data_IF_010091883554
#
_entry.id   IF_010091883554
#
_cell.length_a   1.000
_cell.length_b   1.000
_cell.length_c   1.000
_cell.angle_alpha   90.00
_cell.angle_beta   90.00
_cell.angle_gamma   90.00
#
_symmetry.space_group_name_H-M   'P 1'
#
loop_
_entity.id
_entity.type
_entity.pdbx_description
1 polymer ?
#
# COMPACT_ATOMS: atom_id res chain seq x y z
N UNK A 1 4.16 -9.61 36.02
CA UNK A 1 5.28 -8.87 34.57
C UNK A 1 5.60 -9.98 33.92
N UNK A 2 5.48 -9.70 32.46
CA UNK A 2 6.40 -10.21 31.64
C UNK A 2 7.48 -9.73 31.01
N UNK A 3 8.49 -10.36 30.33
CA UNK A 3 9.67 -9.80 29.97
C UNK A 3 9.05 -9.47 28.58
N UNK A 4 9.59 -8.59 27.80
CA UNK A 4 8.79 -7.73 26.49
C UNK A 4 10.54 -7.81 26.05
N UNK A 5 10.58 -7.77 24.67
CA UNK A 5 11.47 -7.50 23.49
C UNK A 5 11.09 -6.91 23.09
N UNK A 6 11.30 -5.32 22.53
CA UNK A 6 11.12 -4.35 22.04
C UNK A 6 12.07 -4.11 20.83
N UNK A 7 12.05 -2.91 20.35
CA UNK A 7 13.27 -2.28 19.69
C UNK A 7 14.38 -1.60 20.30
N UNK A 8 13.87 -0.57 21.77
CA UNK A 8 15.15 -0.36 22.36
C UNK A 8 15.82 -1.42 23.43
N UNK A 9 16.02 -1.41 24.41
CA UNK A 9 16.27 -2.30 25.81
C UNK A 9 14.92 -3.46 25.94
N UNK A 10 15.44 -4.53 26.27
CA UNK A 10 13.97 -5.35 26.61
C UNK A 10 13.91 -5.23 28.08
N UNK A 11 12.53 -5.24 28.43
CA UNK A 11 11.95 -4.53 29.92
C UNK A 11 10.77 -5.68 30.08
N UNK A 12 10.09 -5.26 30.97
CA UNK A 12 9.46 -5.85 31.59
C UNK A 12 8.22 -4.99 31.89
N UNK A 13 6.76 -5.66 31.38
CA UNK A 13 5.66 -4.59 31.32
C UNK A 13 4.68 -6.24 32.83
N UNK A 14 3.52 -4.91 33.23
CA UNK A 14 2.57 -5.67 33.81
C UNK A 14 1.82 -6.24 33.00
N UNK A 15 1.16 -7.37 33.37
CA UNK A 15 -0.02 -8.16 32.87
C UNK A 15 -1.16 -7.42 31.97
N UNK A 16 -1.56 -6.39 33.15
CA UNK A 16 -2.60 -5.12 33.06
C UNK A 16 -2.45 -4.75 31.67
N UNK A 17 -1.12 -4.49 31.42
CA UNK A 17 -0.89 -3.29 30.14
C UNK A 17 -0.97 -3.73 29.12
N UNK A 18 -1.00 -5.54 28.83
CA UNK A 18 -0.53 -6.38 27.89
C UNK A 18 -2.03 -6.90 26.93
N UNK A 19 -2.80 -6.44 26.25
CA UNK A 19 -3.77 -6.99 25.62
C UNK A 19 -3.72 -8.81 25.11
N UNK A 20 -4.45 -9.49 25.28
CA UNK A 20 -5.07 -10.77 25.17
C UNK A 20 -4.83 -10.91 23.91
N UNK A 21 -5.26 -10.13 22.44
CA UNK A 21 -5.11 -9.96 21.63
C UNK A 21 -4.56 -8.84 20.98
N UNK A 22 -4.18 -9.28 19.39
CA UNK A 22 -3.30 -8.22 19.17
C UNK A 22 -3.48 -7.44 18.05
N UNK A 23 -4.97 -7.60 17.61
CA UNK A 23 -5.90 -7.11 16.62
C UNK A 23 -5.22 -7.03 15.29
N UNK A 24 -5.42 -6.17 14.46
CA UNK A 24 -5.04 -5.75 13.13
C UNK A 24 -4.28 -4.22 13.54
N UNK A 25 -2.84 -4.02 13.30
CA UNK A 25 -2.12 -2.71 13.19
C UNK A 25 -1.83 -2.29 11.90
N UNK A 26 -2.23 -1.14 10.94
CA UNK A 26 -1.60 -0.70 10.30
C UNK A 26 -1.05 0.89 10.18
N UNK A 27 -0.01 0.90 9.53
CA UNK A 27 1.57 1.54 9.89
C UNK A 27 1.54 2.30 8.58
N UNK A 28 0.88 3.41 8.53
CA UNK A 28 1.10 3.89 7.21
C UNK A 28 2.70 5.20 7.39
N UNK A 29 3.80 4.69 6.83
CA UNK A 29 5.05 5.50 6.62
C UNK A 29 5.21 6.50 5.88
N UNK A 30 6.11 7.60 6.70
CA UNK A 30 6.08 8.66 5.84
C UNK A 30 7.82 8.51 5.43
N UNK A 31 7.64 7.61 3.98
CA UNK A 31 8.72 7.56 2.69
C UNK A 31 9.03 8.35 1.82
N UNK A 32 8.53 9.58 1.89
CA UNK A 32 8.46 10.56 2.08
C UNK A 32 7.17 10.53 0.36
N UNK A 33 7.27 11.10 -0.64
CA UNK A 33 6.37 11.16 -2.29
C UNK A 33 6.44 9.75 -2.53
N UNK A 34 4.90 8.92 -2.16
CA UNK A 34 4.97 7.41 -2.56
C UNK A 34 4.22 6.84 -1.46
N UNK A 35 4.09 5.38 -1.52
CA UNK A 35 2.88 4.73 -0.62
C UNK A 35 4.36 3.90 0.44
N UNK A 36 3.76 3.26 1.55
CA UNK A 36 5.27 2.61 1.99
C UNK A 36 4.04 2.11 3.43
N UNK A 37 3.01 1.13 3.91
CA UNK A 37 2.55 0.48 4.14
C UNK A 37 2.87 -0.94 5.10
N UNK A 38 2.95 -1.27 6.56
CA UNK A 38 3.02 -2.00 6.86
C UNK A 38 1.70 -2.81 7.83
N UNK A 39 1.38 -3.50 7.59
CA UNK A 39 0.06 -4.43 8.15
C UNK A 39 0.76 -5.43 9.14
N UNK A 40 -0.15 -5.59 10.15
CA UNK A 40 0.59 -6.66 11.12
C UNK A 40 -0.88 -7.35 11.68
N UNK A 41 -1.02 -8.35 11.69
CA UNK A 41 -2.55 -8.77 11.92
C UNK A 41 -2.35 -10.74 12.29
N UNK A 42 -2.43 -10.51 13.83
CA UNK A 42 -1.88 -12.52 14.41
C UNK A 42 -0.56 -12.33 14.23
N UNK A 43 0.13 -13.20 13.47
CA UNK A 43 1.55 -13.61 13.44
C UNK A 43 1.61 -13.08 11.47
N UNK A 44 0.93 -12.55 10.90
CA UNK A 44 0.92 -12.25 9.75
C UNK A 44 1.68 -10.84 9.78
N UNK A 45 2.71 -10.30 8.53
CA UNK A 45 2.47 -9.20 8.30
C UNK A 45 2.81 -9.08 6.94
N UNK A 46 1.92 -8.19 6.08
CA UNK A 46 2.03 -7.39 5.09
C UNK A 46 2.29 -6.25 4.60
N UNK A 47 3.53 -6.28 3.14
CA UNK A 47 3.29 -4.89 2.62
C UNK A 47 2.45 -4.10 1.65
N UNK A 48 1.92 -3.27 1.83
CA UNK A 48 1.37 -2.66 0.98
C UNK A 48 2.54 -1.18 0.30
N UNK A 49 3.44 -1.70 -0.52
CA UNK A 49 4.50 -1.00 -1.16
C UNK A 49 5.52 -0.69 -0.56
N UNK A 50 6.47 0.19 -0.82
CA UNK A 50 7.85 0.61 0.32
C UNK A 50 8.19 1.66 -0.44
N UNK A 51 7.87 3.09 -0.74
CA UNK A 51 8.21 4.10 -1.35
C UNK A 51 9.19 3.87 -2.63
N UNK A 52 10.05 5.00 -2.80
CA UNK A 52 10.67 5.31 -3.38
C UNK A 52 12.34 4.89 -3.36
N UNK A 53 12.57 4.90 -1.95
CA UNK A 53 13.58 4.91 -1.54
C UNK A 53 14.31 3.94 -0.35
N UNK A 54 14.68 4.22 0.95
CA UNK A 54 15.09 2.84 1.82
C UNK A 54 14.42 3.14 3.36
N UNK A 55 12.96 3.94 3.62
CA UNK A 55 12.56 4.55 4.86
C UNK A 55 11.51 3.31 5.50
N UNK A 56 11.31 2.11 4.07
CA UNK A 56 10.70 1.36 4.81
C UNK A 56 11.24 0.29 4.83
N UNK A 57 12.74 0.13 4.52
CA UNK A 57 14.21 -1.04 4.83
C UNK A 57 14.43 -0.16 6.00
N UNK A 58 14.69 0.84 6.23
CA UNK A 58 15.13 1.21 7.49
C UNK A 58 14.43 1.28 8.87
N UNK A 59 12.86 1.42 8.57
CA UNK A 59 11.74 1.31 9.81
C UNK A 59 11.86 -0.50 10.41
N UNK A 60 11.75 -1.28 9.02
CA UNK A 60 11.50 -2.48 9.55
C UNK A 60 13.07 -3.22 10.21
N UNK A 61 13.74 -2.35 9.69
CA UNK A 61 15.25 -3.12 10.10
C UNK A 61 15.70 -2.42 11.55
N UNK A 62 15.50 -1.23 11.75
CA UNK A 62 15.93 -0.37 12.67
C UNK A 62 15.12 -0.19 13.70
N UNK A 63 13.80 0.02 13.50
CA UNK A 63 12.89 -0.12 14.66
C UNK A 63 11.65 -1.33 14.57
N UNK A 64 11.10 -1.50 13.84
CA UNK A 64 10.29 -2.56 13.92
C UNK A 64 10.62 -3.97 14.42
N UNK A 65 11.20 -4.41 13.57
CA UNK A 65 11.75 -5.82 13.77
C UNK A 65 12.98 -5.98 13.99
N UNK A 66 13.92 -4.67 14.76
CA UNK A 66 15.32 -4.41 15.66
C UNK A 66 15.28 -6.29 16.03
N UNK A 67 14.58 -6.50 17.24
CA UNK A 67 14.69 -7.49 17.87
C UNK A 67 14.20 -8.78 17.57
N UNK A 68 14.18 -9.15 16.37
CA UNK A 68 14.32 -10.38 15.32
C UNK A 68 15.63 -10.67 14.79
N UNK A 69 16.21 -9.58 14.19
CA UNK A 69 17.43 -8.86 13.83
C UNK A 69 18.54 -9.82 14.46
N UNK A 70 19.16 -8.53 15.96
CA UNK A 70 19.68 -8.50 16.66
C UNK A 70 19.44 -10.40 17.63
N UNK A 71 18.43 -11.26 17.33
CA UNK A 71 18.24 -12.37 17.81
C UNK A 71 18.80 -13.01 16.25
N UNK A 72 19.13 -12.76 15.53
CA UNK A 72 19.71 -13.68 14.56
C UNK A 72 18.44 -14.09 13.76
N UNK A 73 17.02 -13.96 13.58
CA UNK A 73 16.17 -14.42 13.41
C UNK A 73 16.05 -13.92 12.51
N UNK A 74 15.31 -14.54 11.08
CA UNK A 74 14.84 -13.75 9.47
C UNK A 74 12.99 -13.30 10.08
N UNK A 75 13.06 -11.91 9.28
CA UNK A 75 12.02 -11.54 9.25
C UNK A 75 11.24 -12.30 8.01
N UNK A 76 10.14 -13.13 8.68
CA UNK A 76 8.66 -13.28 6.96
C UNK A 76 8.09 -12.62 6.95
N UNK A 77 7.86 -11.78 6.26
CA UNK A 77 6.67 -10.97 5.10
C UNK A 77 5.72 -11.93 4.45
N UNK A 78 4.59 -12.61 4.80
CA UNK A 78 3.78 -13.15 4.16
C UNK A 78 3.23 -13.05 2.98
N UNK A 79 3.04 -11.08 3.13
CA UNK A 79 2.66 -10.79 1.64
C UNK A 79 2.81 -9.73 1.71
N UNK A 80 3.45 -9.42 0.00
CA UNK A 80 3.75 -8.03 -0.26
C UNK A 80 3.22 -7.84 -1.44
N UNK A 81 2.14 -6.70 -1.65
CA UNK A 81 1.25 -6.05 -3.00
C UNK A 81 2.05 -4.70 -3.22
N UNK A 82 2.57 -5.39 -4.86
CA UNK A 82 2.66 -3.87 -5.18
C UNK A 82 1.95 -3.14 -6.14
N UNK A 83 1.18 -2.09 -5.76
CA UNK A 83 -0.34 -1.58 -6.15
C UNK A 83 -0.20 -1.48 -7.76
N UNK A 84 0.88 -0.61 -8.05
CA UNK A 84 1.37 -0.51 -9.49
C UNK A 84 3.01 -0.25 -9.87
N UNK A 85 3.43 -0.62 -10.86
CA UNK A 85 5.35 0.13 -10.88
C UNK A 85 5.07 1.37 -11.10
N UNK A 86 4.87 2.50 -10.23
CA UNK A 86 5.57 3.75 -10.46
C UNK A 86 6.83 3.82 -9.30
N UNK A 87 7.64 4.20 -9.92
CA UNK A 87 9.27 4.70 -8.41
C UNK A 87 8.89 4.03 -6.99
N UNK A 88 7.93 5.84 -7.09
CA UNK A 88 7.43 5.87 -5.39
C UNK A 88 6.44 5.15 -4.41
N UNK A 89 6.31 3.86 -5.26
CA UNK A 89 5.70 2.80 -4.46
C UNK A 89 6.68 1.34 -4.31
N UNK A 90 7.45 1.12 -5.34
CA UNK A 90 7.80 -0.66 -5.60
C UNK A 90 9.38 -0.12 -5.38
N UNK A 91 10.11 0.98 -5.28
CA UNK A 91 11.36 1.22 -5.71
C UNK A 91 12.02 0.66 -4.08
N UNK A 92 11.23 0.94 -3.23
CA UNK A 92 12.01 0.82 -2.06
C UNK A 92 11.82 -1.03 -1.43
N UNK A 93 11.20 -1.65 -1.90
CA UNK A 93 10.82 -2.88 -2.25
C UNK A 93 13.12 -3.55 -2.51
N UNK A 94 13.16 -2.98 -3.51
CA UNK A 94 14.10 -3.30 -4.05
C UNK A 94 15.17 -4.33 -3.21
N UNK A 95 15.30 -3.47 -1.95
CA UNK A 95 16.35 -2.90 -0.69
C UNK A 95 15.55 -4.14 -0.25
N UNK A 96 15.12 -4.40 0.19
CA UNK A 96 14.27 -5.39 1.35
C UNK A 96 14.23 -6.59 0.85
N UNK A 97 14.04 -6.86 -0.62
CA UNK A 97 14.22 -8.16 -1.15
C UNK A 97 15.56 -8.80 -1.33
N UNK A 98 16.20 -8.00 -1.68
CA UNK A 98 17.78 -8.10 -1.25
C UNK A 98 18.93 -8.05 -0.07
N UNK A 99 17.77 -7.63 0.95
CA UNK A 99 18.27 -8.26 2.74
C UNK A 99 18.18 -9.74 2.81
N UNK A 100 18.96 -10.38 2.92
CA UNK A 100 19.28 -11.37 3.23
C UNK A 100 18.67 -12.02 4.82
N UNK A 101 18.22 -10.94 5.55
CA UNK A 101 17.66 -11.42 7.10
C UNK A 101 16.08 -11.31 6.51
N UNK A 102 15.49 -10.62 5.45
CA UNK A 102 14.42 -11.19 5.15
C UNK A 102 13.44 -12.37 4.35
N UNK A 103 12.59 -12.68 4.43
CA UNK A 103 12.03 -13.87 3.75
C UNK A 103 10.88 -13.53 3.44
N UNK A 104 10.24 -14.24 2.27
CA UNK A 104 8.82 -13.80 1.52
C UNK A 104 7.97 -14.77 1.17
N UNK A 105 6.43 -14.86 1.44
CA UNK A 105 5.46 -15.73 1.39
C UNK A 105 5.45 -15.35 -0.63
N UNK A 106 4.12 -14.61 -0.50
CA UNK A 106 4.06 -13.97 -2.21
C UNK A 106 4.12 -12.76 -2.30
N UNK A 107 4.72 -12.31 -3.40
CA UNK A 107 4.50 -11.02 -3.71
C UNK A 107 3.00 -10.74 -4.82
N UNK A 108 2.21 -9.81 -4.46
CA UNK A 108 1.24 -9.76 -5.37
C UNK A 108 1.45 -8.57 -6.23
N UNK A 109 1.26 -8.33 -7.45
CA UNK A 109 1.00 -7.50 -8.65
C UNK A 109 -0.04 -7.38 -9.26
N UNK A 110 -0.34 -5.87 -9.73
CA UNK A 110 -1.20 -6.20 -11.18
C UNK A 110 -0.90 -6.12 -12.39
N UNK A 111 0.67 -6.76 -12.49
CA UNK A 111 0.91 -7.15 -13.78
C UNK A 111 1.63 -6.40 -14.89
N UNK A 112 1.33 -4.61 -14.81
CA UNK A 112 2.12 -4.37 -15.93
C UNK A 112 2.90 -2.97 -15.44
N UNK A 113 4.31 -3.99 -16.37
CA UNK A 113 5.62 -3.16 -16.27
C UNK A 113 5.82 -2.30 -17.14
N UNK A 114 6.76 -1.73 -16.67
CA UNK A 114 7.49 -0.54 -17.52
C UNK A 114 8.94 -1.10 -18.39
N UNK A 115 8.91 -0.67 -19.86
CA UNK A 115 9.49 -1.38 -20.53
C UNK A 115 10.40 0.28 -20.89
N UNK A 116 12.21 -0.25 -21.54
CA UNK A 116 12.55 0.92 -21.74
C UNK A 116 12.47 1.45 -23.31
N UNK A 117 12.22 2.62 -23.69
CA UNK A 117 12.28 3.04 -24.49
C UNK A 117 13.81 2.45 -25.73
N UNK A 118 13.26 2.83 -26.65
CA UNK A 118 14.39 2.58 -27.96
C UNK A 118 15.33 4.03 -27.80
N UNK A 119 16.66 3.94 -27.35
CA UNK A 119 17.91 4.83 -26.88
C UNK A 119 17.40 5.07 -26.07
N UNK A 120 16.66 5.30 -24.88
CA UNK A 120 16.61 5.36 -23.69
C UNK A 120 16.58 4.66 -22.36
N UNK A 121 16.85 4.33 -22.06
CA UNK A 121 16.60 3.18 -20.77
C UNK A 121 15.70 4.11 -19.69
N UNK A 122 15.73 4.94 -19.43
CA UNK A 122 14.64 5.92 -18.38
C UNK A 122 13.95 6.43 -19.12
N UNK A 123 13.59 6.29 -20.18
CA UNK A 123 12.55 6.44 -20.67
C UNK A 123 11.74 5.57 -20.74
N UNK A 124 10.22 5.55 -20.46
CA UNK A 124 9.26 4.02 -20.17
C UNK A 124 7.88 4.21 -21.10
N UNK A 125 8.12 2.80 -21.35
CA UNK A 125 6.69 3.06 -22.12
C UNK A 125 6.02 1.68 -21.45
N UNK A 126 4.44 1.12 -21.89
CA UNK A 126 4.05 0.22 -21.56
C UNK A 126 3.88 -1.13 -22.62
N UNK A 127 4.95 -0.80 -22.93
CA UNK A 127 4.83 -1.92 -24.74
C UNK A 127 3.66 -1.73 -25.42
N UNK A 128 3.81 -2.54 -26.61
CA UNK A 128 2.71 -2.68 -27.47
C UNK A 128 1.22 -2.61 -27.22
N UNK A 129 0.22 -1.81 -28.21
CA UNK A 129 -1.20 -1.89 -27.66
C UNK A 129 -1.73 -2.27 -28.85
N UNK A 130 -3.33 -2.84 -28.77
CA UNK A 130 -4.22 -3.26 -29.89
C UNK A 130 -5.57 -2.45 -29.87
N UNK A 131 -6.16 -2.09 -31.06
CA UNK A 131 -7.58 -1.84 -30.73
C UNK A 131 -8.57 -3.11 -30.84
N UNK A 132 -9.09 -2.12 -30.80
CA UNK A 132 -10.31 -3.13 -30.60
C UNK A 132 -11.52 -2.37 -30.30
N UNK A 133 -13.13 -2.43 -31.00
CA UNK A 133 -13.92 -1.50 -30.79
C UNK A 133 -13.34 -0.17 -30.55
N UNK A 134 -12.57 0.78 -30.99
CA UNK A 134 -12.67 1.98 -30.93
C UNK A 134 -11.86 2.17 -29.43
N UNK A 135 -11.73 1.42 -28.88
CA UNK A 135 -10.60 1.18 -27.48
C UNK A 135 -9.32 0.42 -27.60
N UNK A 136 -7.92 0.44 -26.63
CA UNK A 136 -7.08 0.54 -27.14
C UNK A 136 -6.57 -0.20 -25.61
N UNK A 137 -5.73 -1.18 -25.65
CA UNK A 137 -5.46 -2.04 -24.95
C UNK A 137 -3.83 -2.43 -24.84
N UNK A 138 -3.36 -2.74 -23.60
CA UNK A 138 -2.30 -3.43 -23.32
C UNK A 138 -1.79 -4.79 -24.07
N UNK A 139 -1.11 -4.87 -24.88
CA UNK A 139 -0.51 -6.40 -25.12
C UNK A 139 0.00 -7.25 -24.36
N UNK A 140 1.09 -6.64 -23.20
CA UNK A 140 2.16 -7.10 -22.40
C UNK A 140 1.38 -7.25 -21.17
N UNK A 141 0.63 -8.09 -20.34
CA UNK A 141 1.12 -8.58 -18.95
C UNK A 141 1.23 -9.61 -18.42
N UNK A 142 1.96 -8.99 -17.26
CA UNK A 142 3.00 -10.44 -16.25
C UNK A 142 2.10 -11.39 -15.26
N UNK A 143 2.01 -12.59 -15.42
CA UNK A 143 1.64 -13.55 -14.52
C UNK A 143 2.07 -13.85 -13.05
N UNK A 144 3.74 -14.03 -13.90
CA UNK A 144 4.10 -14.29 -12.57
C UNK A 144 5.96 -13.98 -12.82
N UNK A 145 6.70 -12.90 -12.00
CA UNK A 145 7.45 -12.32 -12.01
C UNK A 145 8.79 -13.08 -11.95
N UNK A 146 8.54 -14.12 -11.46
CA UNK A 146 9.96 -15.41 -11.29
C UNK A 146 9.84 -15.93 -12.50
N UNK A 147 8.76 -16.15 -13.36
CA UNK A 147 9.14 -17.05 -14.24
C UNK A 147 8.97 -16.13 -15.71
N UNK A 148 8.98 -14.86 -15.54
CA UNK A 148 9.33 -14.01 -16.67
C UNK A 148 10.47 -13.91 -17.34
N UNK A 149 10.76 -14.06 -18.52
CA UNK A 149 11.89 -14.39 -18.96
C UNK A 149 12.40 -12.73 -20.35
N UNK A 150 11.56 -11.49 -20.02
CA UNK A 150 12.09 -10.55 -20.81
C UNK A 150 13.10 -9.33 -20.29
N UNK A 151 14.06 -9.69 -19.94
CA UNK A 151 14.60 -8.79 -19.04
C UNK A 151 14.87 -7.50 -19.46
N UNK A 152 15.83 -8.04 -20.62
CA UNK A 152 16.54 -7.21 -21.73
C UNK A 152 15.48 -5.82 -22.11
N UNK A 153 14.18 -5.77 -22.17
CA UNK A 153 12.98 -4.96 -22.64
C UNK A 153 12.72 -3.75 -21.37
N UNK A 154 12.48 -4.21 -20.05
CA UNK A 154 12.28 -3.55 -19.26
C UNK A 154 13.07 -2.45 -19.04
N UNK A 155 12.36 -0.88 -18.37
CA UNK A 155 13.17 0.32 -17.80
C UNK A 155 14.48 -0.30 -17.02
N UNK A 156 15.51 0.65 -16.32
CA UNK A 156 16.48 0.29 -15.46
C UNK A 156 15.90 0.22 -13.96
N UNK A 157 15.00 0.37 -13.47
CA UNK A 157 14.72 0.49 -12.27
C UNK A 157 13.47 -0.99 -12.34
N UNK A 158 12.69 -1.69 -13.17
CA UNK A 158 11.81 -2.38 -12.95
C UNK A 158 12.94 -3.90 -13.23
N UNK A 159 13.90 -3.75 -14.01
CA UNK A 159 15.62 -4.23 -14.12
C UNK A 159 15.50 -5.06 -12.96
N UNK A 160 16.38 -3.67 -11.93
CA UNK A 160 16.51 -3.57 -10.77
C UNK A 160 15.63 -4.55 -10.13
N UNK A 161 14.44 -4.36 -9.63
CA UNK A 161 13.35 -4.97 -9.02
C UNK A 161 13.53 -6.22 -9.60
N UNK A 162 13.23 -6.65 -11.01
CA UNK A 162 13.10 -8.09 -11.73
C UNK A 162 13.97 -9.42 -10.86
N UNK A 163 15.54 -8.26 -10.64
CA UNK A 163 16.84 -9.03 -10.81
C UNK A 163 16.39 -8.93 -8.96
N UNK A 164 16.32 -8.74 -8.17
CA UNK A 164 15.71 -8.50 -6.74
C UNK A 164 14.60 -9.78 -6.41
N UNK A 165 13.25 -9.71 -7.17
CA UNK A 165 12.89 -10.71 -7.03
C UNK A 165 13.32 -12.52 -7.16
N UNK A 166 13.91 -12.31 -8.43
CA UNK A 166 14.91 -13.77 -9.00
C UNK A 166 15.89 -14.32 -7.73
N UNK A 167 16.19 -13.19 -7.54
CA UNK A 167 17.24 -13.68 -6.45
C UNK A 167 17.08 -14.24 -5.72
N UNK A 168 15.84 -13.20 -4.53
CA UNK A 168 15.38 -13.46 -3.39
C UNK A 168 14.51 -15.36 -3.94
N UNK A 169 13.76 -15.52 -4.93
CA UNK A 169 12.95 -16.41 -5.62
C UNK A 169 14.67 -17.66 -5.57
N UNK A 170 15.32 -17.56 -6.11
CA UNK A 170 16.80 -18.41 -6.50
C UNK A 170 17.39 -19.18 -4.93
N UNK A 171 17.20 -17.66 -4.06
CA UNK A 171 18.07 -17.94 -2.74
C UNK A 171 16.59 -19.14 -1.83
N UNK A 172 15.23 -19.28 -2.25
CA UNK A 172 14.67 -19.98 -1.47
C UNK A 172 14.06 -19.10 -0.25
N UNK A 173 14.11 -17.38 -0.96
CA UNK A 173 13.44 -16.75 0.07
C UNK A 173 12.05 -15.96 -0.44
N UNK A 174 11.88 -16.17 -1.32
CA UNK A 174 10.43 -15.77 -1.76
C UNK A 174 9.68 -16.96 -2.33
N UNK A 175 8.45 -17.09 -1.71
CA UNK A 175 7.64 -18.51 -2.97
C UNK A 175 7.21 -18.40 -3.58
N UNK A 176 6.39 -17.25 -4.12
CA UNK A 176 5.84 -17.09 -5.49
C UNK A 176 5.62 -15.51 -5.97
N UNK A 177 5.53 -15.05 -7.01
CA UNK A 177 4.68 -13.78 -7.61
C UNK A 177 3.46 -14.57 -8.28
N UNK A 178 2.61 -13.54 -8.04
CA UNK A 178 1.01 -13.57 -8.81
C UNK A 178 0.47 -12.30 -8.58
N UNK A 179 -0.21 -12.26 -9.89
CA UNK A 179 -0.78 -11.20 -10.73
C UNK A 179 -2.08 -11.25 -9.89
N UNK A 180 -2.93 -10.53 -9.69
CA UNK A 180 -4.10 -9.76 -8.71
C UNK A 180 -5.32 -9.16 -9.99
N UNK A 181 -6.32 -9.30 -9.80
CA UNK A 181 -7.64 -8.82 -10.81
C UNK A 181 -8.72 -8.06 -9.60
N UNK A 182 -9.59 -7.82 -10.39
CA UNK A 182 -10.81 -7.70 -9.29
C UNK A 182 -11.37 -8.67 -9.40
N UNK A 183 -12.05 -8.90 -8.45
CA UNK A 183 -12.95 -10.37 -7.92
C UNK A 183 -12.12 -11.57 -7.24
N UNK A 184 -10.89 -11.15 -7.39
CA UNK A 184 -10.22 -11.96 -6.48
C UNK A 184 -9.37 -11.66 -4.90
N UNK A 185 -10.01 -12.90 -4.47
CA UNK A 185 -9.46 -12.77 -3.27
C UNK A 185 -8.34 -13.53 -2.80
N UNK A 186 -7.13 -12.59 -2.59
CA UNK A 186 -5.95 -12.52 -1.59
C UNK A 186 -5.14 -13.51 -0.82
N UNK A 187 -6.03 -13.14 0.04
CA UNK A 187 -5.69 -13.50 1.63
C UNK A 187 -7.44 -13.79 2.17
N UNK A 188 -7.68 -15.09 2.81
CA UNK A 188 -9.06 -15.40 3.58
C UNK A 188 -8.68 -16.24 4.89
N UNK A 189 -8.96 -15.63 6.24
CA UNK A 189 -8.22 -16.75 6.96
C UNK A 189 -9.13 -15.71 8.39
N UNK A 190 -9.04 -17.03 9.50
CA UNK A 190 -10.05 -16.62 10.78
C UNK A 190 -8.36 -16.19 11.86
N UNK A 191 -8.28 -14.96 12.15
CA UNK A 191 -7.82 -14.57 13.33
C UNK A 191 -8.01 -14.03 14.31
N UNK A 192 -7.88 -14.72 15.65
CA UNK A 192 -8.56 -14.38 16.91
C UNK A 192 -10.00 -14.48 16.55
N UNK A 193 -10.36 -15.39 16.00
CA UNK A 193 -11.85 -15.61 16.11
C UNK A 193 -12.63 -14.48 15.43
N UNK A 194 -12.09 -13.67 14.48
CA UNK A 194 -12.53 -12.48 13.61
C UNK A 194 -12.03 -13.00 12.01
N UNK A 195 -12.84 -12.91 10.83
CA UNK A 195 -12.84 -12.76 9.67
C UNK A 195 -11.43 -11.54 9.44
N UNK A 196 -10.26 -12.27 8.43
CA UNK A 196 -9.81 -11.59 7.94
C UNK A 196 -9.61 -11.75 6.27
N UNK A 197 -10.22 -10.65 5.91
CA UNK A 197 -9.81 -11.19 4.36
C UNK A 197 -9.32 -9.51 3.81
N UNK A 198 -8.47 -10.04 2.58
CA UNK A 198 -8.15 -9.27 1.54
C UNK A 198 -9.11 -9.30 0.04
N UNK A 199 -9.73 -8.66 -0.10
CA UNK A 199 -10.38 -8.86 -1.33
C UNK A 199 -10.05 -7.36 -2.52
N UNK A 200 -9.66 -8.38 -3.39
CA UNK A 200 -9.04 -7.17 -5.04
C UNK A 200 -10.53 -6.61 -5.53
N UNK A 201 -10.74 -5.09 -5.43
CA UNK A 201 -11.75 -4.83 -6.05
C UNK A 201 -11.49 -3.91 -7.23
N UNK A 202 -9.89 -3.92 -7.87
CA UNK A 202 -9.36 -3.20 -9.06
C UNK A 202 -8.05 -3.80 -8.79
N UNK A 203 -7.33 -3.76 -10.33
CA UNK A 203 -7.86 -3.72 -11.50
C UNK A 203 -8.75 -4.60 -12.23
N UNK A 204 -9.39 -4.01 -13.25
CA UNK A 204 -10.44 -5.12 -13.80
C UNK A 204 -9.29 -5.34 -15.28
N UNK A 205 -9.49 -6.29 -15.77
CA UNK A 205 -9.33 -6.77 -17.11
C UNK A 205 -10.34 -6.67 -18.29
N UNK A 206 -10.73 -6.82 -19.56
CA UNK A 206 -11.19 -7.40 -20.56
C UNK A 206 -10.62 -8.53 -21.09
N UNK A 207 -11.59 -9.45 -21.45
CA UNK A 207 -10.84 -10.47 -22.87
C UNK A 207 -10.79 -10.29 -24.12
N UNK A 208 -9.78 -10.21 -24.60
CA UNK A 208 -10.22 -9.72 -25.97
C UNK A 208 -9.21 -10.37 -27.02
N UNK A 209 -9.30 -11.47 -28.25
CA UNK A 209 -9.08 -12.07 -28.70
C UNK A 209 -8.43 -13.00 -27.58
N UNK A 210 -9.72 -13.75 -26.76
CA UNK A 210 -9.09 -14.73 -26.03
C UNK A 210 -8.10 -14.77 -24.70
N UNK A 211 -7.50 -13.47 -24.57
CA UNK A 211 -6.49 -13.16 -23.52
C UNK A 211 -6.82 -11.73 -22.78
N UNK A 212 -6.82 -11.97 -21.62
CA UNK A 212 -7.22 -10.64 -20.86
C UNK A 212 -6.16 -9.80 -20.94
N UNK A 213 -6.86 -8.05 -21.24
CA UNK A 213 -6.11 -7.11 -21.15
C UNK A 213 -6.56 -6.17 -20.50
N UNK A 214 -5.71 -5.10 -20.07
CA UNK A 214 -6.03 -3.76 -19.51
C UNK A 214 -5.91 -2.57 -20.99
N UNK A 215 -7.31 -1.76 -20.26
CA UNK A 215 -7.47 -0.65 -21.04
C UNK A 215 -6.08 0.51 -21.17
N UNK A 216 -5.51 0.78 -22.20
CA UNK A 216 -4.68 1.94 -22.39
C UNK A 216 -5.56 3.29 -22.25
N UNK A 217 -5.02 3.52 -21.25
CA UNK A 217 -5.49 5.35 -21.53
C UNK A 217 -5.06 6.34 -22.11
N UNK A 218 -3.95 6.08 -22.91
CA UNK A 218 -3.66 7.02 -24.36
C UNK A 218 -2.71 7.59 -23.03
N UNK A 219 -2.19 7.88 -22.29
CA UNK A 219 -1.31 8.12 -21.15
C UNK A 219 -0.60 6.98 -20.42
N UNK A 220 0.47 7.15 -20.42
CA UNK A 220 1.06 5.63 -19.52
C UNK A 220 1.02 5.96 -18.34
N UNK A 221 1.38 7.28 -17.17
CA UNK A 221 1.27 7.36 -16.05
C UNK A 221 -0.27 7.35 -15.72
N UNK A 222 -0.87 7.55 -16.83
CA UNK A 222 -3.02 7.52 -16.35
C UNK A 222 -3.14 5.84 -16.34
N UNK A 223 -2.52 5.41 -17.56
CA UNK A 223 -2.71 4.22 -17.34
C UNK A 223 -2.39 3.39 -16.22
N UNK A 224 -0.70 3.37 -16.04
CA UNK A 224 -0.06 2.08 -14.94
C UNK A 224 -1.05 2.84 -13.66
N UNK A 225 -0.94 4.06 -13.15
CA UNK A 225 -1.87 4.55 -11.79
C UNK A 225 -2.84 4.23 -11.79
N UNK A 226 -3.91 4.36 -13.01
CA UNK A 226 -5.20 3.89 -12.79
C UNK A 226 -5.62 1.74 -12.83
N UNK A 227 -4.44 1.48 -13.33
CA UNK A 227 -4.61 -0.09 -13.06
C UNK A 227 -3.68 -0.39 -11.54
N UNK A 228 -3.73 0.12 -10.38
CA UNK A 228 -3.12 0.07 -9.21
C UNK A 228 -4.28 -0.92 -8.73
N UNK A 229 -3.46 -1.58 -7.52
CA UNK A 229 -4.09 -2.99 -7.16
C UNK A 229 -5.17 -2.12 -5.73
N UNK A 230 -6.51 -2.16 -6.01
CA UNK A 230 -7.56 -1.73 -4.75
C UNK A 230 -7.73 -2.80 -4.45
N UNK A 231 -7.53 -2.34 -3.05
CA UNK A 231 -7.61 -3.53 -1.83
C UNK A 231 -8.39 -3.30 -0.64
N UNK A 232 -9.51 -3.95 -0.52
CA UNK A 232 -10.32 -4.07 0.87
C UNK A 232 -9.86 -5.27 1.49
N UNK A 233 -9.50 -4.79 2.77
CA UNK A 233 -9.20 -5.36 4.06
C UNK A 233 -10.29 -5.07 4.96
N UNK A 234 -10.91 -6.72 5.32
CA UNK A 234 -11.72 -6.87 6.21
C UNK A 234 -11.52 -7.18 7.63
N UNK A 235 -11.75 -6.75 8.83
CA UNK A 235 -10.67 -8.01 10.14
C UNK A 235 -12.17 -7.25 10.79
N UNK A 236 -12.97 -8.38 11.38
CA UNK A 236 -13.85 -8.34 11.81
C UNK A 236 -14.97 -7.71 11.50
N UNK A 237 -15.21 -6.27 12.07
CA UNK A 237 -16.58 -5.56 11.63
C UNK A 237 -16.21 -4.26 10.91
N UNK A 238 -14.87 -4.29 10.93
CA UNK A 238 -14.48 -3.22 10.03
C UNK A 238 -13.47 -3.30 8.56
N UNK A 239 -13.13 -2.10 8.03
CA UNK A 239 -13.42 -2.48 6.83
C UNK A 239 -11.72 -1.07 6.51
N UNK A 240 -11.08 -1.50 5.48
CA UNK A 240 -10.05 -0.94 5.32
C UNK A 240 -9.71 -0.41 3.74
N UNK A 241 -9.52 0.49 2.81
CA UNK A 241 -9.23 0.57 1.22
C UNK A 241 -8.13 0.94 1.35
N UNK A 242 -7.25 0.46 -0.17
CA UNK A 242 -6.13 0.94 -0.37
C UNK A 242 -6.45 1.00 -1.67
N UNK A 243 -6.35 1.79 -2.47
CA UNK A 243 -6.23 2.59 -3.85
C UNK A 243 -5.42 2.45 -4.46
N UNK A 244 -4.20 2.57 -3.85
CA UNK A 244 -2.77 2.95 -4.61
C UNK A 244 -3.25 4.32 -5.41
N UNK A 245 -2.59 4.52 -6.07
CA UNK A 245 -3.19 5.39 -7.45
C UNK A 245 -3.52 6.00 -8.66
N UNK A 246 -4.83 5.35 -8.29
CA UNK A 246 -6.39 5.68 -8.80
C UNK A 246 -6.56 7.01 -9.03
N UNK A 247 -6.90 7.53 -10.97
CA UNK A 247 -7.43 8.60 -10.95
C UNK A 247 -8.69 8.27 -11.89
N UNK A 248 -9.05 9.91 -12.21
CA UNK A 248 -10.25 10.03 -12.38
C UNK A 248 -10.86 8.77 -13.34
N UNK A 249 -10.02 8.41 -13.97
CA UNK A 249 -10.65 7.93 -15.28
C UNK A 249 -10.95 6.23 -15.00
N UNK A 250 -9.49 5.83 -13.80
CA UNK A 250 -9.94 4.83 -13.11
C UNK A 250 -11.01 4.57 -12.32
N UNK A 251 -11.10 5.16 -11.58
CA UNK A 251 -12.55 5.13 -10.70
C UNK A 251 -13.71 5.43 -11.01
N UNK A 252 -14.16 6.12 -12.75
CA UNK A 252 -15.28 6.35 -13.54
C UNK A 252 -15.34 4.92 -13.69
N UNK A 253 -14.06 4.30 -14.31
CA UNK A 253 -14.39 2.56 -14.99
C UNK A 253 -14.51 1.93 -13.69
N UNK A 254 -14.08 2.10 -12.72
CA UNK A 254 -14.43 1.08 -11.42
C UNK A 254 -15.71 1.36 -10.94
N UNK A 255 -16.28 2.03 -10.76
CA UNK A 255 -18.06 2.49 -10.85
C UNK A 255 -18.83 2.04 -11.50
N UNK A 256 -18.06 1.77 -13.01
CA UNK A 256 -19.17 1.43 -13.74
C UNK A 256 -19.00 -0.05 -13.66
N UNK A 257 -18.05 -0.37 -13.66
CA UNK A 257 -17.97 -1.75 -13.82
C UNK A 257 -18.72 -2.37 -12.65
N UNK A 258 -18.53 -1.80 -11.36
CA UNK A 258 -19.29 -2.64 -10.62
C UNK A 258 -21.08 -1.89 -10.21
N UNK A 259 -21.18 -1.03 -10.98
CA UNK A 259 -22.71 -0.58 -11.59
C UNK A 259 -23.30 0.05 -10.19
N UNK A 260 -24.48 -0.65 -9.81
CA UNK A 260 -25.51 -0.38 -8.96
C UNK A 260 -24.96 -1.15 -7.80
N UNK A 261 -23.80 -1.77 -7.34
CA UNK A 261 -23.23 -2.49 -6.14
C UNK A 261 -22.19 -1.14 -5.75
N UNK A 262 -21.96 -1.03 -4.79
CA UNK A 262 -21.03 -0.33 -3.57
C UNK A 262 -19.82 -1.01 -3.01
N UNK A 263 -18.97 -1.63 -3.56
CA UNK A 263 -17.90 -2.71 -3.01
C UNK A 263 -16.95 -1.36 -2.04
N UNK A 264 -16.49 -0.22 -2.41
CA UNK A 264 -15.94 0.76 -1.90
C UNK A 264 -16.16 1.49 -0.16
N UNK A 265 -17.36 1.00 -0.05
CA UNK A 265 -17.55 1.75 1.31
C UNK A 265 -16.53 1.16 2.51
N UNK A 266 -16.02 2.09 2.93
CA UNK A 266 -14.89 1.25 4.26
C UNK A 266 -14.85 2.55 5.46
N UNK A 267 -14.65 2.27 6.61
CA UNK A 267 -14.65 2.25 7.66
C UNK A 267 -13.11 3.50 7.63
N UNK A 268 -12.19 3.03 6.94
CA UNK A 268 -10.56 3.94 6.42
C UNK A 268 -10.68 3.80 5.49
N UNK A 269 -10.16 5.19 4.97
CA UNK A 269 -9.29 4.96 3.36
C UNK A 269 -8.05 5.39 3.47
N UNK A 270 -7.33 4.88 2.71
CA UNK A 270 -5.69 5.44 2.37
C UNK A 270 -6.33 6.06 0.83
N UNK A 271 -6.06 7.85 1.22
CA UNK A 271 -6.71 8.46 -0.26
C UNK A 271 -5.68 8.39 -1.06
N UNK A 272 -6.29 7.89 -2.44
CA UNK A 272 -5.42 7.67 -4.06
C UNK A 272 -4.26 8.49 -4.59
N UNK A 273 -3.53 8.49 -4.96
CA UNK A 273 -2.65 9.38 -5.95
C UNK A 273 -2.21 10.36 -4.78
N UNK A 274 -1.75 10.20 -3.38
CA UNK A 274 -1.22 10.94 -2.53
C UNK A 274 -1.84 11.94 -2.20
N UNK A 275 -3.28 12.08 -2.41
CA UNK A 275 -4.33 13.48 -2.38
C UNK A 275 -3.90 14.38 -3.66
N UNK A 276 -3.68 13.66 -4.90
CA UNK A 276 -3.69 14.56 -6.22
C UNK A 276 -5.02 15.03 -6.31
N UNK A 277 -4.87 15.97 -7.60
CA UNK A 277 -6.52 16.81 -7.96
C UNK A 277 -6.88 15.64 -9.38
N UNK A 278 -6.54 14.67 -9.65
CA UNK A 278 -6.91 14.22 -10.42
C UNK A 278 -7.76 12.63 -9.31
N UNK A 279 -8.77 12.58 -9.13
CA UNK A 279 -10.02 12.26 -8.81
C UNK A 279 -10.98 12.81 -8.99
N UNK A 280 -12.33 12.03 -8.06
CA UNK A 280 -13.90 12.07 -8.66
C UNK A 280 -14.29 12.04 -7.85
N UNK A 281 -15.30 13.57 -7.34
CA UNK A 281 -16.51 13.69 -5.95
C UNK A 281 -17.34 11.98 -5.59
N UNK A 282 -17.65 11.96 -7.16
CA UNK A 282 -18.47 10.46 -7.15
C UNK A 282 -17.94 9.28 -6.31
N UNK A 283 -16.74 9.07 -6.57
CA UNK A 283 -15.80 7.81 -6.04
C UNK A 283 -15.93 7.85 -4.27
N UNK A 284 -15.08 9.26 -4.07
CA UNK A 284 -15.44 9.35 -2.77
C UNK A 284 -16.24 9.11 -1.75
N UNK A 285 -17.62 10.03 -2.57
CA UNK A 285 -18.51 9.57 -2.26
C UNK A 285 -19.21 8.50 -1.67
N UNK A 286 -18.76 7.38 -2.82
CA UNK A 286 -19.01 6.03 -2.56
C UNK A 286 -18.01 5.55 -1.58
N UNK A 287 -16.83 5.77 -1.37
CA UNK A 287 -15.35 5.63 -0.27
C UNK A 287 -16.70 5.59 1.40
N UNK A 288 -16.64 6.77 1.40
CA UNK A 288 -17.76 7.68 2.61
C UNK A 288 -16.62 6.83 4.01
N UNK A 289 -15.71 7.03 4.17
CA UNK A 289 -15.07 6.70 5.24
C UNK A 289 -15.39 7.59 6.50
N UNK A 290 -14.98 6.57 7.72
CA UNK A 290 -14.93 7.96 8.55
C UNK A 290 -13.52 8.63 8.84
N UNK A 291 -12.54 8.12 8.25
CA UNK A 291 -11.50 8.47 8.09
C UNK A 291 -10.56 8.52 6.81
N UNK A 292 -9.88 9.58 6.70
CA UNK A 292 -8.87 9.04 5.27
C UNK A 292 -7.75 9.66 5.67
N UNK A 293 -6.32 8.59 5.58
CA UNK A 293 -5.04 8.89 5.65
C UNK A 293 -4.07 9.59 4.25
N UNK A 294 -3.55 10.25 4.02
CA UNK A 294 -2.76 10.57 2.89
C UNK A 294 -1.43 10.71 3.20
N UNK A 295 -0.45 9.59 2.32
CA UNK A 295 0.57 9.32 2.01
C UNK A 295 1.04 10.28 1.14
N UNK A 296 1.75 11.48 1.52
CA UNK A 296 2.73 12.42 0.79
C UNK A 296 4.03 12.59 1.56
N UNK A 297 4.63 13.10 0.72
CA UNK A 297 5.57 13.73 1.17
C UNK A 297 6.05 14.99 0.95
N UNK A 298 7.22 15.96 1.99
CA UNK A 298 7.80 16.86 1.68
C UNK A 298 8.35 17.71 0.80
N UNK A 299 7.90 18.88 0.52
CA UNK A 299 8.61 20.01 -0.57
C UNK A 299 8.70 19.12 -2.20
N UNK A 300 7.70 17.83 -2.26
CA UNK A 300 7.88 17.27 -3.63
C UNK A 300 7.02 18.12 -4.45
N UNK A 301 7.41 17.97 -5.73
CA UNK A 301 7.13 18.90 -7.06
C UNK A 301 5.71 19.00 -7.60
N UNK A 302 4.59 17.94 -7.22
CA UNK A 302 3.41 17.78 -7.35
C UNK A 302 2.33 18.69 -6.37
N UNK A 303 3.13 19.23 -4.94
CA UNK A 303 2.39 20.21 -3.72
C UNK A 303 1.31 19.06 -3.51
N UNK A 304 1.46 17.79 -3.11
CA UNK A 304 0.39 16.70 -2.76
C UNK A 304 1.06 16.69 -1.30
N UNK A 305 -0.59 16.96 -0.35
CA UNK A 305 -2.04 16.87 -0.34
C UNK A 305 -2.45 17.64 -1.44
N UNK A 306 -2.84 18.35 -1.93
CA UNK A 306 -3.86 19.28 -2.68
C UNK A 306 -4.99 19.67 -1.68
N UNK A 307 -5.79 20.67 -1.77
CA UNK A 307 -6.43 21.15 -0.90
C UNK A 307 -7.83 20.95 -1.69
N UNK A 308 -7.74 20.69 -2.95
CA UNK A 308 -9.30 20.09 -3.13
C UNK A 308 -9.36 18.52 -2.77
N UNK A 309 -8.31 17.56 -2.88
CA UNK A 309 -8.26 16.61 -2.39
C UNK A 309 -8.85 16.69 -0.70
N UNK A 310 -7.89 17.40 0.64
CA UNK A 310 -8.19 17.14 1.38
C UNK A 310 -9.52 18.02 1.90
N UNK A 311 -9.80 18.59 0.90
CA UNK A 311 -11.24 19.11 0.86
C UNK A 311 -13.23 18.60 0.85
N UNK A 312 -12.41 17.91 0.10
CA UNK A 312 -13.26 16.43 -0.40
C UNK A 312 -13.46 15.22 0.51
N UNK A 313 -12.24 14.79 0.93
CA UNK A 313 -12.02 14.19 2.27
C UNK A 313 -13.03 14.17 3.30
N UNK A 314 -12.85 15.39 3.70
CA UNK A 314 -13.49 15.99 4.51
C UNK A 314 -15.27 16.38 4.34
N UNK A 315 -15.21 16.58 2.93
CA UNK A 315 -16.50 16.68 3.09
C UNK A 315 -17.66 15.49 3.05
N UNK A 316 -16.58 14.35 2.28
CA UNK A 316 -17.35 13.19 2.58
C UNK A 316 -17.13 11.83 3.53
N UNK A 317 -16.52 12.84 4.65
CA UNK A 317 -16.35 11.50 5.60
C UNK A 317 -17.40 11.31 6.42
N UNK A 318 -18.13 10.31 6.97
CA UNK A 318 -19.09 9.79 7.26
C UNK A 318 -18.99 10.37 9.31
N UNK A 319 -19.50 10.32 9.67
CA UNK A 319 -19.81 10.80 11.13
C UNK A 319 -19.68 12.66 11.75
N UNK A 320 -20.03 12.87 12.88
CA UNK A 320 -19.89 13.78 13.51
C UNK A 320 -18.33 14.76 13.31
N UNK A 321 -17.68 14.09 12.85
CA UNK A 321 -16.37 14.60 12.40
C UNK A 321 -15.52 14.07 11.60
N UNK A 322 -15.27 14.99 10.82
CA UNK A 322 -14.18 14.43 9.59
C UNK A 322 -12.58 14.06 10.18
N UNK A 323 -12.22 13.16 10.10
CA UNK A 323 -10.99 12.61 10.52
C UNK A 323 -9.87 12.71 8.90
N UNK A 324 -8.72 13.39 8.70
CA UNK A 324 -8.03 13.35 7.82
C UNK A 324 -6.54 13.59 8.24
N UNK A 325 -6.01 12.81 8.09
CA UNK A 325 -4.57 12.45 8.32
C UNK A 325 -3.72 12.24 7.31
N UNK A 326 -2.44 13.19 7.55
CA UNK A 326 -1.68 12.81 6.45
C UNK A 326 -0.25 12.88 7.29
N UNK A 327 0.96 12.05 6.24
CA UNK A 327 2.27 11.80 6.71
C UNK A 327 2.93 13.36 6.93
N UNK A 328 2.85 13.95 5.74
CA UNK A 328 3.64 15.40 5.63
C UNK A 328 2.69 16.81 6.24
N UNK A 329 1.70 16.86 6.68
CA UNK A 329 0.80 17.96 7.33
C UNK A 329 0.61 18.47 9.09
N UNK A 330 1.40 17.11 9.18
CA UNK A 330 0.94 16.79 10.71
C UNK A 330 2.74 17.01 11.22
N UNK A 331 3.73 17.56 10.73
CA UNK A 331 5.04 17.63 10.54
C UNK A 331 5.10 19.14 11.01
N UNK A 332 5.99 19.30 11.90
CA UNK A 332 6.84 20.59 12.24
C UNK A 332 7.99 20.39 11.41
N UNK A 333 8.28 21.69 10.33
CA UNK A 333 9.29 20.96 9.42
C UNK A 333 10.39 21.89 9.93
N UNK A 334 11.75 20.67 10.37
CA UNK A 334 13.05 20.53 10.44
C UNK A 334 13.29 19.94 9.66
N UNK A 335 13.92 20.58 8.44
CA UNK A 335 14.49 20.24 7.83
C UNK A 335 15.39 18.70 7.57
N UNK A 336 15.85 18.51 8.13
CA UNK A 336 17.06 17.43 8.48
C UNK A 336 16.34 16.38 9.63
N UNK A 337 15.16 16.09 9.49
CA UNK A 337 15.07 15.35 10.49
C UNK A 337 13.83 14.66 10.53
N UNK A 338 13.29 13.63 9.37
CA UNK A 338 12.67 12.91 8.98
C UNK A 338 12.35 11.69 10.46
N UNK A 339 11.47 11.94 11.23
CA UNK A 339 11.24 11.18 11.92
C UNK A 339 10.08 10.40 11.84
N UNK A 340 10.06 9.60 10.72
CA UNK A 340 9.07 8.53 10.39
C UNK A 340 7.65 8.76 10.52
N UNK A 341 7.05 10.35 10.23
CA UNK A 341 5.55 11.13 10.19
C UNK A 341 4.49 10.08 10.36
N UNK A 342 4.60 8.92 11.06
CA UNK A 342 4.06 7.11 10.71
C UNK A 342 2.19 7.75 11.32
N UNK A 343 1.81 7.44 10.50
CA UNK A 343 0.31 7.18 10.95
C UNK A 343 0.00 5.68 11.56
N UNK A 344 -0.29 5.57 12.57
CA UNK A 344 -0.47 3.76 13.31
C UNK A 344 -2.13 3.75 13.26
N UNK A 345 -2.22 2.59 13.21
CA UNK A 345 -4.44 2.61 13.44
C UNK A 345 -4.17 1.28 13.64
N UNK A 346 -4.56 1.37 14.96
CA UNK A 346 -5.50 -0.40 15.82
C UNK A 346 -6.51 -0.61 15.83
N UNK A 347 -6.63 -1.67 15.50
CA UNK A 347 -8.34 -2.20 15.32
C UNK A 347 -8.40 -3.83 16.23
N UNK A 348 -9.43 -3.72 17.06
CA UNK A 348 -9.44 -5.51 17.49
C UNK A 348 -10.47 -5.79 17.10
N UNK A 349 -11.16 -5.39 15.69
CA UNK A 349 -12.19 -6.13 15.02
C UNK A 349 -13.55 -5.04 15.07
N UNK A 350 -13.55 -4.21 16.07
CA UNK A 350 -15.01 -3.28 16.44
C UNK A 350 -14.13 -2.24 16.65
N UNK A 351 -13.47 -1.43 17.05
CA UNK A 351 -13.16 -0.28 17.22
C UNK A 351 -12.00 0.16 16.90
N UNK A 352 -11.73 1.15 16.58
CA UNK A 352 -9.92 1.81 15.69
C UNK A 352 -9.68 2.53 16.54
N UNK A 353 -8.62 2.77 16.65
CA UNK A 353 -7.72 4.07 17.25
C UNK A 353 -6.91 4.55 16.52
N UNK A 354 -6.47 5.64 16.27
CA UNK A 354 -5.57 6.38 14.93
C UNK A 354 -4.78 6.90 15.69
N UNK A 355 -3.58 7.17 15.73
CA UNK A 355 -2.59 7.62 16.46
C UNK A 355 -1.35 8.24 15.35
N UNK A 356 -1.16 9.58 15.02
CA UNK A 356 0.02 10.29 14.69
C UNK A 356 1.07 10.94 15.69
N UNK A 357 2.09 10.14 15.21
CA UNK A 357 3.27 10.72 15.31
C UNK A 357 3.55 11.86 15.38
N UNK A 358 4.26 12.68 16.39
CA UNK A 358 4.74 13.66 16.54
C UNK A 358 5.67 13.69 16.00
N UNK A 359 6.76 15.19 15.83
CA UNK A 359 7.67 15.25 16.16
C UNK A 359 8.29 16.02 17.35
N UNK A 360 8.35 14.93 18.66
CA UNK A 360 8.20 15.47 19.61
C UNK A 360 9.79 15.11 19.86
N UNK A 361 10.22 15.71 20.67
CA UNK A 361 11.79 16.06 21.59
C UNK A 361 11.92 15.01 22.80
N UNK A 362 10.59 14.61 23.06
CA UNK A 362 10.34 13.70 24.20
C UNK A 362 9.65 12.29 23.84
N UNK A 363 9.99 11.37 23.83
CA UNK A 363 9.33 9.70 23.43
C UNK A 363 8.40 10.04 24.04
N UNK A 364 7.99 10.80 25.16
CA UNK A 364 6.67 10.19 26.61
C UNK A 364 5.39 10.95 25.52
N UNK A 365 5.68 11.87 24.78
CA UNK A 365 4.55 13.01 24.16
C UNK A 365 4.45 12.47 22.45
N UNK A 366 4.84 11.28 21.93
CA UNK A 366 5.26 11.11 20.53
C UNK A 366 3.69 11.29 19.79
N UNK A 367 2.75 10.72 20.40
CA UNK A 367 1.43 10.32 19.82
C UNK A 367 0.44 10.83 20.14
N UNK A 368 -0.54 11.80 19.54
CA UNK A 368 -1.73 12.18 19.46
C UNK A 368 -2.81 10.60 19.01
N UNK A 369 -3.38 10.56 19.80
CA UNK A 369 -4.16 9.52 19.88
C UNK A 369 -5.82 9.50 19.88
N UNK A 370 -6.57 9.23 18.75
CA UNK A 370 -8.04 9.38 18.86
C UNK A 370 -8.45 8.08 18.37
N UNK A 371 -10.11 8.13 18.79
CA UNK A 371 -10.74 6.77 18.96
C UNK A 371 -12.11 6.90 18.09
N UNK A 372 -11.88 6.19 17.04
CA UNK A 372 -13.51 6.10 16.21
C UNK A 372 -14.32 5.55 17.19
N UNK A 373 -15.58 5.85 17.12
CA UNK A 373 -16.56 5.32 17.40
C UNK A 373 -16.98 3.86 16.90
N UNK A 374 -17.42 2.83 17.51
CA UNK A 374 -18.11 1.77 16.85
C UNK A 374 -19.04 1.60 16.10
N UNK A 375 -18.91 0.85 15.05
CA UNK A 375 -20.32 0.68 14.14
C UNK A 375 -21.45 0.49 15.02
N UNK A 376 -22.37 1.81 14.33
CA UNK A 376 -23.84 1.43 14.66
C UNK A 376 -24.93 0.39 14.14
#
# INVERSE_FOLDING_TARGET
FYKVKTAGPDGWMRKTDLADTMGIKIFYLDVGQGDGILIEVGNLKILIDAGPAVNMHSYLTKWQYTYLIRSNKPVHIDYVFVSHFDADHYKGLIGILNDKRFTFGTVYHAGILKFAEKNNPYNTGLGDTIQHNGIEYLTKIFDDLIQTSEPAAFNRDITNFMAAVKNAAAENRLGKTKRLVAGDTAVSKTIENKKFVIDVLGPFTEKIGGRHRFVYWQDEGKTINGHSLVLKITFGARTFLFGGDLNTRSELYLMQQYGNTNPFMVDVAKSCHHGSSDFTEAFMQQVNPFATVISSGDNESFSHPRADAIGCAGKYARGNRPLVYSTELARSVSKNKILFGMINLRCNGTDIYINQMKEASRPADMWDAYTLPGAV
#
